data_IF_349317636980
#
_entry.id   IF_349317636980
#
_cell.length_a   1.000
_cell.length_b   1.000
_cell.length_c   1.000
_cell.angle_alpha   90.00
_cell.angle_beta   90.00
_cell.angle_gamma   90.00
#
_symmetry.space_group_name_H-M   'P 1'
#
loop_
_entity.id
_entity.type
_entity.pdbx_description
1 polymer ?
#
# COMPACT_ATOMS: atom_id res chain seq x y z
N UNK A 1 0.45 59.71 -68.77
CA UNK A 1 1.11 58.33 -67.51
C UNK A 1 1.87 58.51 -66.72
N UNK A 2 1.35 58.66 -65.67
CA UNK A 2 2.26 57.54 -64.36
C UNK A 2 1.38 56.67 -64.04
N UNK A 3 2.01 55.25 -63.80
CA UNK A 3 0.85 54.22 -63.21
C UNK A 3 0.76 54.21 -62.10
N UNK A 4 -0.44 53.76 -61.57
CA UNK A 4 -1.48 53.89 -59.95
C UNK A 4 -0.34 53.21 -59.41
N UNK A 5 -0.60 53.42 -57.54
CA UNK A 5 0.30 52.76 -56.86
C UNK A 5 0.10 51.33 -56.26
N UNK A 6 1.06 50.63 -55.45
CA UNK A 6 1.05 49.14 -55.40
C UNK A 6 0.41 49.26 -53.93
N UNK A 7 -0.52 48.38 -53.84
CA UNK A 7 -1.34 47.71 -52.80
C UNK A 7 -0.13 47.49 -51.47
N UNK A 8 -0.16 47.63 -49.91
CA UNK A 8 0.40 47.50 -49.33
C UNK A 8 0.52 45.42 -48.95
N UNK A 9 1.57 45.28 -48.32
CA UNK A 9 1.89 44.12 -47.52
C UNK A 9 0.92 43.52 -46.49
N UNK A 10 0.17 42.04 -46.64
CA UNK A 10 -0.18 41.86 -45.28
C UNK A 10 0.71 41.84 -43.79
N UNK A 11 -0.25 41.76 -42.86
CA UNK A 11 0.81 41.74 -41.50
C UNK A 11 1.12 40.88 -41.12
N UNK A 12 2.25 41.11 -40.54
CA UNK A 12 3.27 39.98 -39.80
C UNK A 12 2.69 39.17 -38.90
N UNK A 13 2.47 37.91 -38.53
CA UNK A 13 2.13 37.10 -37.25
C UNK A 13 2.68 37.35 -35.86
N UNK A 14 2.38 38.30 -35.05
CA UNK A 14 2.78 38.39 -33.83
C UNK A 14 2.50 37.51 -32.78
N UNK A 15 3.84 36.25 -32.75
CA UNK A 15 3.66 35.24 -31.60
C UNK A 15 4.92 35.70 -31.01
N UNK A 16 4.94 35.81 -29.78
CA UNK A 16 6.07 35.76 -28.87
C UNK A 16 6.41 34.29 -28.59
N UNK A 17 7.63 34.10 -29.56
CA UNK A 17 8.20 32.45 -28.97
C UNK A 17 9.05 32.93 -27.94
N UNK A 18 7.83 32.36 -26.71
CA UNK A 18 8.83 32.35 -25.05
C UNK A 18 9.62 30.86 -25.76
N UNK A 19 10.87 31.05 -25.77
CA UNK A 19 11.45 29.80 -25.18
C UNK A 19 11.64 29.25 -23.87
N UNK A 20 11.08 28.39 -23.60
CA UNK A 20 11.55 27.46 -23.09
C UNK A 20 11.98 26.22 -22.93
N UNK A 21 13.06 25.91 -22.70
CA UNK A 21 13.78 24.96 -22.69
C UNK A 21 14.00 24.14 -21.62
N UNK A 22 12.45 22.55 -22.65
CA UNK A 22 12.44 21.55 -22.11
C UNK A 22 13.99 20.85 -22.92
N UNK A 23 14.11 20.58 -21.88
CA UNK A 23 15.51 19.42 -22.22
C UNK A 23 15.68 18.68 -20.61
N UNK A 24 14.72 18.25 -20.44
CA UNK A 24 14.30 17.07 -19.50
C UNK A 24 15.57 15.84 -19.78
N UNK A 25 16.87 16.27 -19.06
CA UNK A 25 17.71 15.13 -19.41
C UNK A 25 17.18 13.71 -18.38
N UNK A 26 17.21 12.84 -18.64
CA UNK A 26 16.47 11.38 -18.20
C UNK A 26 17.86 11.16 -16.64
N UNK A 27 16.63 10.67 -15.51
CA UNK A 27 17.21 10.26 -14.39
C UNK A 27 18.51 9.83 -14.18
N UNK A 28 18.54 8.86 -15.07
CA UNK A 28 19.74 8.22 -15.53
C UNK A 28 21.00 8.56 -15.55
N UNK A 29 20.67 9.67 -16.59
CA UNK A 29 22.10 10.43 -17.21
C UNK A 29 22.28 11.38 -15.81
N UNK A 30 21.39 11.98 -15.50
CA UNK A 30 21.84 12.92 -14.00
C UNK A 30 22.31 12.01 -13.21
N UNK A 31 22.74 10.63 -12.64
CA UNK A 31 22.98 9.66 -12.23
C UNK A 31 24.25 9.15 -12.61
N UNK A 32 24.44 8.88 -14.06
CA UNK A 32 25.72 8.73 -14.17
C UNK A 32 27.03 10.23 -13.80
N UNK A 33 26.00 11.20 -14.12
CA UNK A 33 26.92 12.43 -13.93
C UNK A 33 27.35 12.81 -12.60
N UNK A 34 26.73 12.77 -11.56
CA UNK A 34 27.21 12.12 -10.11
C UNK A 34 27.94 11.49 -9.61
N UNK A 35 27.68 10.58 -10.33
CA UNK A 35 28.62 8.67 -10.21
C UNK A 35 30.15 9.42 -10.83
N UNK A 36 30.36 9.71 -12.34
CA UNK A 36 31.56 10.45 -12.75
C UNK A 36 31.88 11.48 -11.70
N UNK A 37 30.97 12.30 -11.34
CA UNK A 37 31.73 13.17 -10.72
C UNK A 37 32.54 12.93 -9.39
N UNK A 38 31.77 12.14 -8.38
CA UNK A 38 32.10 11.61 -7.52
C UNK A 38 33.64 10.37 -8.21
N UNK A 39 33.29 9.72 -8.77
CA UNK A 39 34.92 8.73 -8.88
C UNK A 39 36.10 9.70 -9.59
N UNK A 40 35.83 11.09 -9.98
CA UNK A 40 36.84 11.90 -10.41
C UNK A 40 37.45 12.67 -9.09
N UNK A 41 36.22 12.77 -8.04
CA UNK A 41 36.76 13.50 -6.59
C UNK A 41 37.61 11.99 -6.00
N UNK A 42 37.49 10.47 -6.01
CA UNK A 42 38.39 9.70 -5.24
C UNK A 42 39.06 8.98 -6.09
N UNK A 43 39.67 9.86 -7.64
CA UNK A 43 40.63 9.63 -8.55
C UNK A 43 41.81 9.85 -7.51
N UNK A 44 43.13 9.02 -7.72
CA UNK A 44 44.40 9.23 -7.26
C UNK A 44 45.00 10.27 -7.85
N UNK A 45 44.64 11.45 -8.49
CA UNK A 45 44.94 12.68 -8.91
C UNK A 45 44.54 13.55 -8.35
N UNK A 46 43.49 13.59 -7.20
CA UNK A 46 43.27 14.24 -6.03
C UNK A 46 43.38 13.89 -5.21
N UNK A 47 45.01 14.15 -4.70
CA UNK A 47 45.89 13.85 -3.56
C UNK A 47 45.18 14.16 -1.88
N UNK A 48 44.57 15.41 -2.04
CA UNK A 48 43.43 15.46 -0.49
C UNK A 48 41.91 15.09 -0.27
N UNK A 49 41.48 14.46 -1.98
CA UNK A 49 40.02 13.69 -1.55
C UNK A 49 39.00 14.97 -1.73
N UNK A 50 39.66 16.10 -1.58
CA UNK A 50 38.60 17.89 -1.36
C UNK A 50 37.96 18.16 -2.57
N UNK A 51 36.61 18.28 -1.92
CA UNK A 51 35.79 18.78 -3.41
C UNK A 51 36.00 20.24 -3.01
N UNK A 52 36.27 20.68 -4.37
CA UNK A 52 36.04 22.53 -4.65
C UNK A 52 34.94 22.68 -4.41
N UNK A 53 34.55 24.41 -4.15
CA UNK A 53 33.16 24.85 -4.16
C UNK A 53 32.38 25.27 -5.25
N UNK A 54 33.02 25.13 -6.58
CA UNK A 54 32.41 24.78 -7.69
C UNK A 54 31.68 23.79 -7.97
N UNK A 55 32.41 22.35 -7.59
CA UNK A 55 32.03 21.22 -7.94
C UNK A 55 30.91 20.87 -6.51
N UNK A 56 30.85 21.55 -5.16
CA UNK A 56 30.13 21.56 -4.24
C UNK A 56 28.42 21.98 -5.22
N UNK A 57 28.60 22.97 -5.43
CA UNK A 57 27.75 23.83 -6.50
C UNK A 57 27.12 22.58 -7.65
N UNK A 58 27.73 22.01 -8.33
CA UNK A 58 27.55 21.43 -9.60
C UNK A 58 26.69 19.95 -8.93
N UNK A 59 27.21 19.45 -7.70
CA UNK A 59 26.47 18.12 -7.16
C UNK A 59 25.08 18.82 -6.48
N UNK A 60 25.06 19.48 -5.63
CA UNK A 60 24.03 20.25 -5.53
C UNK A 60 23.06 20.48 -6.47
N UNK A 61 23.56 21.29 -8.15
CA UNK A 61 22.63 21.48 -8.72
C UNK A 61 22.17 20.29 -9.52
N UNK A 62 23.07 19.38 -9.49
CA UNK A 62 22.49 18.14 -10.31
C UNK A 62 21.48 17.26 -9.53
N UNK A 63 21.62 17.38 -7.84
CA UNK A 63 21.10 16.75 -7.04
C UNK A 63 19.15 16.91 -6.48
N UNK A 64 19.54 18.72 -7.03
CA UNK A 64 17.99 19.34 -6.98
C UNK A 64 16.66 18.85 -8.08
N UNK A 65 17.89 18.93 -10.11
CA UNK A 65 17.62 18.41 -11.28
C UNK A 65 16.53 16.76 -10.56
N UNK A 66 17.76 15.87 -10.04
CA UNK A 66 17.31 14.35 -9.74
C UNK A 66 16.25 14.78 -9.24
N UNK A 67 15.78 14.86 -8.31
CA UNK A 67 14.86 15.20 -7.32
C UNK A 67 13.48 15.57 -8.07
N UNK A 68 14.23 16.67 -9.23
CA UNK A 68 12.77 17.34 -9.60
C UNK A 68 12.29 16.23 -10.63
N UNK A 69 13.88 15.40 -11.54
CA UNK A 69 13.37 14.68 -12.61
C UNK A 69 12.41 13.06 -11.87
N UNK A 70 12.78 12.67 -10.92
CA UNK A 70 11.87 11.91 -9.85
C UNK A 70 10.59 11.72 -9.66
N UNK A 71 10.28 13.18 -9.75
CA UNK A 71 8.94 13.74 -10.18
C UNK A 71 7.93 12.78 -8.48
N UNK A 72 8.85 11.96 -7.40
CA UNK A 72 8.23 10.79 -6.60
C UNK A 72 6.65 10.99 -6.18
N UNK A 73 6.78 12.51 -5.62
CA UNK A 73 5.14 12.95 -5.38
C UNK A 73 3.96 12.71 -6.27
N UNK A 74 4.08 13.12 -8.12
CA UNK A 74 3.35 12.96 -8.65
C UNK A 74 3.28 11.20 -9.17
N UNK A 75 3.93 10.70 -9.01
CA UNK A 75 4.03 9.30 -9.29
C UNK A 75 3.41 8.61 -8.28
N UNK A 76 3.57 8.95 -6.96
CA UNK A 76 2.69 8.15 -5.62
C UNK A 76 1.26 8.62 -6.01
N UNK A 77 1.50 10.00 -6.55
CA UNK A 77 -0.27 10.19 -6.27
C UNK A 77 -0.78 9.54 -7.64
N UNK A 78 -0.12 9.39 -8.60
CA UNK A 78 -0.90 8.98 -9.77
C UNK A 78 -1.20 7.27 -9.33
N UNK A 79 0.03 6.91 -8.93
CA UNK A 79 -0.24 4.80 -8.22
C UNK A 79 -1.24 5.26 -7.12
N UNK A 80 -1.74 5.99 -6.14
CA UNK A 80 -2.75 6.13 -5.56
C UNK A 80 -3.82 6.40 -5.93
N UNK A 81 -3.95 7.14 -7.48
CA UNK A 81 -5.63 6.79 -8.10
C UNK A 81 -5.63 5.76 -8.87
N UNK A 82 -4.63 4.93 -9.15
CA UNK A 82 -4.49 3.78 -9.67
C UNK A 82 -5.35 2.86 -9.31
N UNK A 83 -4.81 2.63 -7.93
CA UNK A 83 -5.21 1.70 -6.72
C UNK A 83 -6.25 2.45 -6.55
N UNK A 84 -7.37 3.47 -6.25
CA UNK A 84 -8.73 3.80 -6.35
C UNK A 84 -9.86 3.19 -7.20
N UNK A 85 -9.03 3.37 -8.31
CA UNK A 85 -9.59 2.94 -9.57
C UNK A 85 -9.62 1.29 -9.31
N UNK A 86 -8.90 0.84 -8.80
CA UNK A 86 -9.03 -1.04 -8.81
C UNK A 86 -9.97 -0.96 -7.42
N UNK A 87 -9.95 -0.78 -6.64
CA UNK A 87 -10.77 -0.75 -5.37
C UNK A 87 -12.29 -0.67 -5.94
N UNK A 88 -12.52 0.20 -6.60
CA UNK A 88 -13.93 0.64 -7.43
C UNK A 88 -14.56 0.07 -8.26
N UNK A 89 -13.77 -1.02 -8.90
CA UNK A 89 -13.90 -2.34 -9.72
C UNK A 89 -14.37 -3.21 -8.91
N UNK A 90 -16.39 -3.68 -9.03
CA UNK A 90 -16.77 -4.12 -8.70
C UNK A 90 -16.87 -5.91 -9.17
N UNK A 91 -16.40 -6.47 -8.63
CA UNK A 91 -16.58 -7.77 -9.26
C UNK A 91 -17.75 -8.24 -9.95
N UNK A 92 -17.78 -8.62 -11.49
CA UNK A 92 -18.68 -8.79 -12.84
C UNK A 92 -19.79 -9.73 -11.81
N UNK A 93 -20.88 -9.14 -11.17
CA UNK A 93 -22.38 -9.94 -10.81
C UNK A 93 -23.32 -9.54 -11.63
N UNK A 94 -23.81 -10.49 -12.11
CA UNK A 94 -24.73 -10.18 -13.57
C UNK A 94 -26.41 -9.11 -12.75
N UNK A 95 -26.53 -8.42 -13.43
CA UNK A 95 -27.98 -7.58 -13.03
C UNK A 95 -28.95 -8.27 -12.20
N UNK A 96 -29.59 -7.78 -11.00
CA UNK A 96 -30.56 -8.32 -10.76
C UNK A 96 -31.74 -6.47 -10.97
N UNK A 97 -32.99 -7.37 -11.56
CA UNK A 97 -33.96 -5.85 -11.82
C UNK A 97 -34.27 -5.12 -11.00
N UNK A 98 -34.79 -3.92 -11.33
CA UNK A 98 -34.96 -2.64 -9.82
C UNK A 98 -36.66 -3.46 -9.63
N UNK A 99 -36.18 -2.80 -8.35
CA UNK A 99 -37.70 -3.12 -7.17
C UNK A 99 -38.09 -1.50 -7.19
N UNK A 100 -39.83 -1.21 -8.22
CA UNK A 100 -40.19 -0.15 -7.72
C UNK A 100 -40.23 0.94 -6.57
N UNK A 101 -39.81 1.66 -5.70
CA UNK A 101 -40.69 2.73 -4.61
C UNK A 101 -41.06 4.20 -5.20
N UNK A 102 -42.34 4.72 -5.31
CA UNK A 102 -42.69 5.50 -6.19
C UNK A 102 -42.42 7.29 -6.27
N UNK A 103 -42.20 7.73 -6.93
CA UNK A 103 -42.04 9.12 -6.97
C UNK A 103 -43.18 10.51 -6.44
N UNK A 104 -43.58 10.74 -5.31
CA UNK A 104 -44.33 11.85 -5.35
C UNK A 104 -44.17 13.16 -5.47
N UNK A 105 -44.24 13.98 -6.77
CA UNK A 105 -44.94 14.41 -7.05
C UNK A 105 -45.44 15.07 -8.24
N UNK A 106 -46.59 15.44 -8.54
CA UNK A 106 -47.35 15.35 -9.88
C UNK A 106 -46.54 16.70 -9.75
N UNK A 107 -46.65 17.38 -11.07
CA UNK A 107 -47.98 18.04 -12.32
C UNK A 107 -47.24 18.63 -13.76
N UNK A 108 -47.92 17.85 -14.72
CA UNK A 108 -48.16 18.12 -15.84
C UNK A 108 -47.95 19.77 -16.51
N UNK A 109 -46.90 20.23 -17.86
CA UNK A 109 -47.50 20.18 -18.73
C UNK A 109 -46.88 21.73 -19.23
N UNK A 110 -46.81 21.66 -21.05
CA UNK A 110 -46.62 22.38 -21.62
C UNK A 110 -45.44 23.04 -22.28
N UNK A 111 -44.99 22.42 -22.97
CA UNK A 111 -44.19 23.04 -24.41
C UNK A 111 -44.06 24.34 -24.94
N UNK A 112 -43.07 24.97 -23.98
CA UNK A 112 -42.50 26.99 -25.26
C UNK A 112 -41.51 26.96 -24.10
N UNK A 113 -40.73 26.98 -25.61
CA UNK A 113 -39.55 28.04 -25.82
C UNK A 113 -39.46 29.39 -25.11
N UNK A 114 -38.80 29.47 -23.90
CA UNK A 114 -38.50 30.99 -24.24
C UNK A 114 -36.60 30.61 -24.00
N UNK A 115 -35.85 31.78 -24.44
CA UNK A 115 -34.83 31.57 -24.03
C UNK A 115 -34.55 32.63 -22.98
N UNK A 116 -33.93 31.49 -21.78
CA UNK A 116 -33.50 32.00 -21.14
C UNK A 116 -31.87 31.86 -20.29
N UNK A 117 -31.43 32.86 -20.29
CA UNK A 117 -30.20 33.30 -19.92
C UNK A 117 -29.33 31.76 -19.23
N UNK A 118 -28.56 31.58 -20.22
CA UNK A 118 -27.14 30.02 -18.81
C UNK A 118 -26.31 31.01 -17.97
N UNK A 119 -27.03 31.34 -16.96
CA UNK A 119 -26.45 31.41 -15.80
C UNK A 119 -26.18 30.35 -15.24
N UNK A 120 -24.99 30.27 -15.49
CA UNK A 120 -24.44 28.49 -14.47
C UNK A 120 -24.59 28.39 -13.24
N UNK A 121 -25.50 27.66 -13.27
CA UNK A 121 -25.45 26.75 -11.72
C UNK A 121 -24.14 25.99 -12.18
N UNK A 122 -23.58 26.39 -11.42
CA UNK A 122 -22.16 25.15 -10.70
C UNK A 122 -22.95 24.20 -9.87
N UNK A 123 -23.03 23.20 -10.41
CA UNK A 123 -23.19 21.80 -10.06
C UNK A 123 -22.06 21.91 -8.84
N UNK A 124 -22.71 21.76 -7.66
CA UNK A 124 -21.64 21.93 -6.28
C UNK A 124 -21.00 20.67 -6.92
N UNK A 125 -19.32 21.07 -6.76
CA UNK A 125 -18.29 19.98 -7.02
C UNK A 125 -18.24 19.26 -6.13
N UNK A 126 -18.39 17.79 -6.59
CA UNK A 126 -18.21 16.34 -5.19
C UNK A 126 -16.93 16.33 -4.34
N UNK A 127 -17.21 16.54 -3.37
CA UNK A 127 -15.79 16.93 -2.66
C UNK A 127 -14.68 15.96 -2.78
N UNK A 128 -13.75 15.98 -2.94
CA UNK A 128 -12.38 14.97 -2.77
C UNK A 128 -12.67 13.93 -2.07
N UNK A 129 -12.02 12.78 -2.28
CA UNK A 129 -12.15 11.76 -1.05
C UNK A 129 -11.23 11.67 0.02
N UNK A 130 -10.12 12.46 -0.58
CA UNK A 130 -9.32 13.36 0.27
C UNK A 130 -9.83 14.46 1.48
N UNK A 131 -10.71 15.11 1.07
CA UNK A 131 -11.73 16.33 1.82
C UNK A 131 -13.27 15.50 2.81
N UNK A 132 -13.32 14.30 2.17
CA UNK A 132 -14.54 13.57 2.55
C UNK A 132 -13.62 13.09 4.12
N UNK A 133 -12.55 11.95 4.25
CA UNK A 133 -11.94 11.75 5.05
C UNK A 133 -11.09 12.28 6.06
N UNK A 134 -10.81 13.17 5.18
CA UNK A 134 -10.03 14.59 6.37
C UNK A 134 -10.32 14.12 8.14
N UNK A 135 -11.54 13.73 8.38
CA UNK A 135 -11.99 14.01 9.64
C UNK A 135 -11.93 12.71 10.41
N UNK A 136 -11.94 11.64 8.92
CA UNK A 136 -12.51 10.26 9.31
C UNK A 136 -11.29 8.86 10.30
N UNK A 137 -11.40 9.33 11.36
CA UNK A 137 -10.02 8.16 11.94
C UNK A 137 -10.02 7.04 11.48
N UNK A 138 -9.03 6.13 11.39
CA UNK A 138 -8.69 5.27 10.92
C UNK A 138 -9.64 4.04 11.95
N UNK A 139 -10.00 3.18 11.51
CA UNK A 139 -10.44 1.92 12.01
C UNK A 139 -10.20 0.93 11.70
N UNK A 140 -10.54 -0.33 12.32
CA UNK A 140 -10.09 -1.67 12.23
C UNK A 140 -11.16 -2.97 13.15
N UNK A 141 -11.49 -3.85 12.65
CA UNK A 141 -12.46 -4.90 12.61
C UNK A 141 -11.74 -6.17 13.70
N UNK A 142 -12.23 -6.45 14.81
CA UNK A 142 -11.63 -7.67 14.96
C UNK A 142 -12.58 -8.10 15.53
N UNK A 143 -12.85 -9.44 14.79
CA UNK A 143 -13.76 -10.79 14.64
C UNK A 143 -14.04 -11.30 16.06
N UNK A 144 -15.03 -11.09 16.34
CA UNK A 144 -15.33 -12.11 17.75
C UNK A 144 -15.76 -13.29 17.72
N UNK A 145 -15.40 -14.47 18.55
CA UNK A 145 -15.92 -16.08 18.49
C UNK A 145 -17.60 -16.12 18.65
N UNK A 146 -18.58 -16.85 17.82
CA UNK A 146 -19.85 -17.27 18.14
C UNK A 146 -20.18 -17.18 19.33
N UNK A 147 -21.22 -16.42 19.67
CA UNK A 147 -21.69 -16.40 20.92
C UNK A 147 -20.90 -15.76 22.54
N UNK A 148 -19.95 -14.77 21.45
CA UNK A 148 -18.56 -13.80 22.68
C UNK A 148 -19.58 -13.43 22.99
N UNK A 149 -19.90 -12.99 24.17
CA UNK A 149 -20.50 -11.91 25.68
C UNK A 149 -19.47 -11.38 26.40
N UNK A 150 -18.56 -12.05 26.35
CA UNK A 150 -18.03 -11.10 27.59
C UNK A 150 -17.09 -10.20 27.96
N UNK A 151 -17.49 -8.90 26.86
CA UNK A 151 -17.63 -7.86 26.89
C UNK A 151 -19.10 -7.13 27.10
N UNK A 152 -20.10 -7.83 26.80
CA UNK A 152 -21.28 -6.88 26.73
C UNK A 152 -21.99 -5.93 28.03
N UNK A 153 -21.30 -6.43 29.07
CA UNK A 153 -21.75 -5.43 30.41
C UNK A 153 -20.85 -4.13 30.24
N UNK A 154 -19.30 -4.63 29.42
CA UNK A 154 -18.51 -3.17 29.82
C UNK A 154 -19.31 -2.24 28.88
N UNK A 155 -18.39 -1.23 29.36
CA UNK A 155 -18.71 0.19 28.84
C UNK A 155 -17.70 0.54 27.42
N UNK A 156 -17.84 1.29 26.30
CA UNK A 156 -17.21 1.47 25.33
C UNK A 156 -15.65 2.12 25.56
N UNK A 157 -15.55 3.21 26.86
CA UNK A 157 -14.71 3.63 26.94
C UNK A 157 -13.68 2.83 28.47
N UNK A 158 -14.53 2.29 28.94
CA UNK A 158 -13.81 1.14 30.12
C UNK A 158 -12.76 -0.23 29.18
N UNK A 159 -13.60 -0.47 27.71
CA UNK A 159 -12.63 -1.32 27.08
C UNK A 159 -11.70 -0.50 26.86
N UNK A 160 -11.76 0.73 26.09
CA UNK A 160 -10.53 1.44 25.79
C UNK A 160 -9.29 2.12 26.56
N UNK A 161 -10.04 1.94 27.50
CA UNK A 161 -8.62 2.37 28.81
C UNK A 161 -8.29 1.14 29.14
N UNK A 162 -8.33 -0.21 29.11
CA UNK A 162 -8.17 -1.48 29.04
C UNK A 162 -7.34 -2.04 28.07
N UNK A 163 -7.68 -1.55 27.14
CA UNK A 163 -6.72 -1.77 25.70
C UNK A 163 -5.75 -0.93 25.52
N UNK A 164 -5.74 0.59 26.14
CA UNK A 164 -4.33 1.23 25.94
C UNK A 164 -3.28 1.07 27.09
N UNK A 165 -4.11 0.79 28.40
CA UNK A 165 -3.02 -0.13 29.09
C UNK A 165 -2.16 -1.09 29.06
N UNK A 166 -3.07 -2.05 28.27
CA UNK A 166 -2.39 -3.43 27.77
C UNK A 166 -1.52 -2.89 26.82
N UNK A 167 -1.41 -1.93 25.83
CA UNK A 167 -0.62 -1.66 24.73
C UNK A 167 0.27 -0.30 25.43
N UNK A 168 0.15 -0.26 26.56
CA UNK A 168 1.49 0.48 26.82
C UNK A 168 2.27 -0.55 27.86
N UNK A 169 1.71 -1.41 28.52
CA UNK A 169 2.20 -2.76 29.18
C UNK A 169 2.89 -3.87 27.97
N UNK A 170 2.66 -3.84 27.13
CA UNK A 170 3.32 -4.32 26.01
C UNK A 170 4.63 -3.67 25.35
N UNK A 171 4.74 -2.67 25.93
CA UNK A 171 5.80 -1.30 24.98
C UNK A 171 5.45 -1.50 23.50
N UNK A 172 3.83 -1.24 23.32
CA UNK A 172 3.79 -0.90 21.43
C UNK A 172 4.08 0.50 21.21
N UNK A 173 5.41 0.11 20.02
CA UNK A 173 5.21 1.71 19.97
C UNK A 173 5.54 1.68 17.89
N UNK A 174 5.77 2.42 17.33
CA UNK A 174 6.16 2.68 15.83
C UNK A 174 7.20 3.71 15.87
N UNK A 175 7.87 3.75 15.37
CA UNK A 175 8.68 5.07 15.28
C UNK A 175 8.91 6.02 16.54
N UNK A 176 9.10 4.76 17.56
CA UNK A 176 9.16 5.58 19.00
C UNK A 176 7.80 6.20 19.62
N UNK A 177 7.18 6.69 18.70
CA UNK A 177 5.24 6.89 19.43
C UNK A 177 4.82 5.56 19.83
N UNK A 178 4.28 5.76 21.06
CA UNK A 178 3.51 4.93 21.75
C UNK A 178 2.16 4.67 21.26
N UNK A 179 1.57 3.40 20.50
CA UNK A 179 0.31 3.28 20.16
C UNK A 179 -1.03 3.34 20.97
N UNK A 180 -1.94 4.40 20.74
CA UNK A 180 -3.08 4.15 21.26
C UNK A 180 -4.43 3.69 20.68
N UNK A 181 -5.60 3.37 20.98
CA UNK A 181 -6.99 3.94 20.38
C UNK A 181 -7.71 4.65 21.23
N UNK A 182 -8.22 5.54 20.07
CA UNK A 182 -9.16 6.75 20.20
C UNK A 182 -10.91 6.34 20.91
N UNK A 183 -10.95 5.18 20.52
CA UNK A 183 -12.19 4.61 20.78
C UNK A 183 -12.85 3.15 20.11
N UNK A 184 -13.80 2.42 21.02
CA UNK A 184 -14.55 1.44 20.32
C UNK A 184 -15.86 1.34 20.29
N UNK A 185 -16.28 0.56 19.10
CA UNK A 185 -17.74 0.34 18.91
C UNK A 185 -17.70 -1.18 18.74
N UNK A 186 -19.03 -1.44 18.57
CA UNK A 186 -19.36 -2.52 18.48
C UNK A 186 -20.73 -3.09 17.24
N UNK A 187 -20.15 -3.47 16.58
CA UNK A 187 -20.76 -4.00 15.35
C UNK A 187 -22.32 -5.02 15.80
N UNK A 188 -23.60 -4.76 15.29
CA UNK A 188 -24.38 -5.72 15.14
C UNK A 188 -23.82 -7.13 15.51
N UNK A 189 -23.10 -7.72 14.45
CA UNK A 189 -22.11 -8.59 14.36
C UNK A 189 -21.56 -8.98 15.72
N UNK A 190 -21.70 -8.37 16.73
CA UNK A 190 -20.89 -8.16 18.26
C UNK A 190 -19.19 -8.05 17.77
N UNK A 191 -18.43 -8.03 16.30
CA UNK A 191 -17.67 -8.02 16.11
C UNK A 191 -17.14 -6.41 16.83
N UNK A 192 -15.92 -6.12 16.98
CA UNK A 192 -14.97 -4.68 17.98
C UNK A 192 -14.32 -3.83 17.00
N UNK A 193 -15.25 -3.01 16.54
CA UNK A 193 -14.49 -1.90 15.71
C UNK A 193 -13.92 -0.61 16.22
N UNK A 194 -12.06 -0.95 15.92
CA UNK A 194 -11.45 -0.14 17.18
C UNK A 194 -11.32 1.06 16.11
N UNK A 195 -11.13 2.22 17.07
CA UNK A 195 -10.80 3.78 16.00
C UNK A 195 -9.40 4.23 16.76
N UNK A 196 -8.68 4.40 15.64
CA UNK A 196 -7.30 5.29 15.96
C UNK A 196 -6.82 6.47 15.37
N UNK A 197 -6.10 7.15 15.21
CA UNK A 197 -5.53 8.31 15.19
C UNK A 197 -4.67 8.05 13.25
N UNK A 198 -4.14 6.94 13.20
CA UNK A 198 -3.58 6.91 11.71
C UNK A 198 -3.86 5.08 11.17
N UNK A 199 -3.72 5.38 10.25
CA UNK A 199 -3.61 3.72 9.39
C UNK A 199 -2.38 3.21 9.89
N UNK A 200 -1.34 3.34 10.19
CA UNK A 200 -0.38 2.76 10.54
C UNK A 200 -0.47 2.37 12.14
N UNK A 201 -1.20 2.45 13.13
CA UNK A 201 -1.26 2.21 13.94
C UNK A 201 -2.55 1.08 14.12
N UNK A 202 -3.87 1.28 13.27
CA UNK A 202 -4.78 0.43 12.63
C UNK A 202 -3.80 -0.94 12.06
N UNK A 203 -2.98 -0.88 11.16
CA UNK A 203 -2.32 -1.64 10.85
C UNK A 203 -1.67 -2.50 11.83
N UNK A 204 -0.74 -1.74 12.30
CA UNK A 204 -0.07 -2.67 13.68
C UNK A 204 -0.76 -3.52 14.39
N UNK A 205 -2.10 -2.85 15.33
CA UNK A 205 -3.17 -3.39 16.06
C UNK A 205 -3.31 -4.57 15.44
N UNK A 206 -3.96 -4.69 14.08
CA UNK A 206 -4.71 -6.04 12.94
C UNK A 206 -3.38 -6.89 12.84
N UNK A 207 -1.70 -6.45 12.97
CA UNK A 207 -0.66 -7.54 12.86
C UNK A 207 -0.78 -7.95 13.97
N UNK A 208 -0.46 -7.53 15.21
CA UNK A 208 -0.34 -7.79 16.59
C UNK A 208 -1.06 -8.33 16.80
N UNK A 209 -2.46 -8.26 16.50
CA UNK A 209 -3.87 -8.60 17.45
C UNK A 209 -3.50 -9.84 18.83
N UNK A 210 -2.40 -10.68 18.27
CA UNK A 210 -2.51 -12.10 18.90
C UNK A 210 -1.94 -11.61 20.01
N UNK A 211 -0.94 -10.76 20.18
CA UNK A 211 -0.10 -10.54 21.45
C UNK A 211 -1.11 -9.84 22.26
N UNK A 212 -2.24 -8.62 21.97
CA UNK A 212 -2.85 -7.98 23.01
C UNK A 212 -4.30 -8.45 23.16
N UNK A 213 -5.09 -9.13 22.11
CA UNK A 213 -6.50 -9.66 22.54
C UNK A 213 -6.78 -10.69 23.78
N UNK A 214 -5.44 -11.43 23.83
CA UNK A 214 -5.75 -12.45 25.04
C UNK A 214 -5.60 -11.94 25.82
N UNK A 215 -4.93 -10.89 25.91
CA UNK A 215 -4.61 -9.82 27.31
C UNK A 215 -6.10 -9.07 27.71
N UNK A 216 -6.98 -8.90 27.06
CA UNK A 216 -7.90 -7.95 26.94
C UNK A 216 -8.92 -9.08 27.48
N UNK A 217 -9.02 -9.98 26.82
CA UNK A 217 -10.17 -10.94 27.14
C UNK A 217 -9.46 -12.47 26.28
N UNK A 218 -9.83 -13.17 27.54
CA UNK A 218 -9.01 -14.79 26.64
C UNK A 218 -9.97 -15.17 25.57
N UNK A 219 -11.35 -15.09 26.11
CA UNK A 219 -12.11 -15.74 24.81
C UNK A 219 -12.20 -14.76 23.58
N UNK A 220 -11.22 -13.66 23.50
CA UNK A 220 -11.27 -13.25 22.53
C UNK A 220 -9.62 -12.99 21.75
N UNK A 221 -9.55 -14.44 22.12
CA UNK A 221 -7.32 -14.65 21.66
C UNK A 221 -7.38 -14.98 20.30
N UNK A 222 -6.61 -14.22 19.53
CA UNK A 222 -6.54 -14.19 18.14
C UNK A 222 -5.13 -15.21 17.69
N UNK A 223 -4.88 -15.60 16.52
CA UNK A 223 -3.99 -16.24 16.15
C UNK A 223 -3.14 -15.23 15.32
N UNK A 224 -1.80 -14.89 15.09
CA UNK A 224 -0.77 -14.53 14.18
C UNK A 224 -1.38 -14.51 12.86
N UNK A 225 -1.16 -13.52 12.25
CA UNK A 225 -1.53 -13.69 10.46
C UNK A 225 -0.61 -15.24 9.49
N UNK A 226 -1.20 -15.35 9.05
CA UNK A 226 -0.41 -16.32 8.50
C UNK A 226 -0.59 -16.59 7.03
N UNK A 227 0.52 -17.07 6.42
CA UNK A 227 0.70 -16.52 4.51
C UNK A 227 0.92 -17.54 4.32
N UNK A 228 -0.07 -18.42 3.81
CA UNK A 228 0.46 -19.78 2.87
C UNK A 228 0.95 -19.65 1.80
N UNK A 229 2.09 -20.31 1.56
CA UNK A 229 3.00 -20.24 0.30
C UNK A 229 2.90 -21.82 -0.38
N UNK A 230 2.79 -22.08 -1.60
CA UNK A 230 2.32 -23.28 -1.84
C UNK A 230 3.79 -23.29 -2.72
N UNK A 231 4.59 -24.56 -2.22
CA UNK A 231 6.11 -24.88 -3.65
C UNK A 231 5.85 -25.77 -3.76
N UNK A 232 6.11 -26.12 -5.18
CA UNK A 232 6.51 -26.91 -5.89
C UNK A 232 7.62 -28.17 -5.96
N UNK A 233 7.78 -29.29 -6.22
CA UNK A 233 8.85 -30.54 -6.83
C UNK A 233 9.33 -30.21 -5.61
N UNK A 234 9.13 -30.70 -4.28
CA UNK A 234 9.29 -30.77 -2.85
C UNK A 234 9.83 -32.42 -3.31
N UNK A 235 11.29 -32.69 -2.95
CA UNK A 235 11.87 -34.41 -2.71
C UNK A 235 10.86 -35.01 -1.61
N UNK A 236 10.46 -35.95 -2.20
CA UNK A 236 9.66 -36.85 -0.73
C UNK A 236 9.95 -37.19 0.45
N UNK A 237 11.35 -37.08 0.36
CA UNK A 237 12.47 -37.23 1.30
C UNK A 237 12.20 -36.39 2.50
N UNK A 238 12.42 -35.44 2.27
CA UNK A 238 11.56 -33.78 2.68
C UNK A 238 10.89 -34.36 3.61
N UNK A 239 11.00 -33.82 5.10
CA UNK A 239 9.83 -34.13 6.08
C UNK A 239 9.49 -33.00 6.78
N UNK A 240 8.01 -32.46 5.98
CA UNK A 240 7.61 -31.40 6.69
C UNK A 240 7.02 -31.01 8.07
N UNK A 241 6.97 -32.47 9.18
CA UNK A 241 6.95 -31.86 10.18
C UNK A 241 7.90 -32.27 10.98
N UNK A 242 9.33 -32.61 10.40
CA UNK A 242 10.37 -32.10 11.23
C UNK A 242 10.85 -31.03 11.25
N UNK A 243 10.89 -30.27 12.68
CA UNK A 243 11.88 -28.76 12.99
C UNK A 243 12.85 -28.52 12.20
N UNK A 244 14.11 -29.69 12.24
CA UNK A 244 14.95 -29.57 12.04
C UNK A 244 14.84 -29.00 10.17
N UNK A 245 14.34 -29.74 9.26
CA UNK A 245 14.07 -29.93 7.69
C UNK A 245 13.64 -28.21 7.82
N UNK A 246 12.72 -27.97 8.44
CA UNK A 246 12.23 -26.27 8.40
C UNK A 246 13.07 -25.50 9.12
N UNK A 247 14.06 -25.56 9.81
CA UNK A 247 15.40 -24.80 10.10
C UNK A 247 16.33 -24.77 8.93
N UNK A 248 16.88 -26.15 8.50
CA UNK A 248 17.33 -26.18 7.35
C UNK A 248 16.86 -25.47 6.27
N UNK A 249 15.34 -25.50 5.59
CA UNK A 249 14.57 -24.63 4.60
C UNK A 249 15.04 -23.07 4.89
N UNK A 250 14.61 -22.56 5.58
CA UNK A 250 15.08 -21.49 6.56
C UNK A 250 16.24 -21.16 5.85
N UNK A 251 17.45 -21.51 6.83
CA UNK A 251 18.90 -21.41 6.57
C UNK A 251 18.94 -21.45 5.58
N UNK A 252 19.16 -22.11 4.54
CA UNK A 252 19.80 -22.18 3.15
C UNK A 252 19.35 -20.80 2.67
N UNK A 253 17.88 -20.34 2.99
CA UNK A 253 17.01 -19.26 1.62
C UNK A 253 17.48 -17.77 2.63
N UNK A 254 17.97 -17.97 4.17
CA UNK A 254 18.35 -16.73 4.59
C UNK A 254 17.02 -16.23 5.21
N UNK A 255 16.27 -17.48 5.25
CA UNK A 255 14.89 -16.76 5.89
C UNK A 255 14.72 -17.19 7.76
N UNK A 256 14.72 -16.13 8.73
CA UNK A 256 14.30 -16.82 10.38
C UNK A 256 13.68 -18.36 10.05
N UNK A 257 13.84 -18.61 10.91
CA UNK A 257 13.37 -19.93 11.06
C UNK A 257 11.99 -19.86 12.09
N UNK A 258 12.09 -18.59 12.89
CA UNK A 258 11.37 -18.46 13.84
C UNK A 258 9.86 -17.87 12.76
N UNK A 259 10.12 -17.40 11.58
CA UNK A 259 9.02 -17.01 10.52
C UNK A 259 8.55 -18.25 9.77
N UNK A 260 8.79 -19.36 9.83
CA UNK A 260 8.33 -20.49 9.00
C UNK A 260 7.41 -21.47 10.61
N UNK A 261 6.32 -21.16 10.53
CA UNK A 261 5.41 -21.36 11.42
C UNK A 261 4.86 -22.78 11.63
N UNK A 262 4.70 -23.47 10.05
CA UNK A 262 4.85 -24.77 9.58
C UNK A 262 4.68 -25.27 8.22
N UNK A 263 4.87 -26.56 8.00
CA UNK A 263 4.71 -26.63 6.48
C UNK A 263 3.88 -28.19 6.53
N UNK A 264 3.12 -28.70 5.60
CA UNK A 264 2.66 -29.68 4.93
C UNK A 264 2.76 -30.03 3.45
N UNK A 265 2.54 -31.39 3.13
CA UNK A 265 2.15 -32.07 1.82
C UNK A 265 0.54 -31.62 1.80
N UNK A 266 0.83 -31.02 0.59
CA UNK A 266 -0.52 -30.70 -0.21
C UNK A 266 -0.82 -32.47 -1.12
N UNK A 267 -1.75 -32.89 -0.25
CA UNK A 267 -1.86 -34.76 -0.69
C UNK A 267 -0.74 -35.53 -0.42
N UNK A 268 -0.93 -36.53 -0.33
CA UNK A 268 -0.07 -37.69 0.26
C UNK A 268 0.63 -38.15 -0.97
N UNK A 269 1.77 -37.51 -1.57
CA UNK A 269 2.73 -37.74 -2.60
C UNK A 269 3.63 -38.90 -1.88
N UNK A 270 4.06 -39.44 -0.52
CA UNK A 270 4.84 -40.57 -0.51
C UNK A 270 3.79 -41.60 -0.72
N UNK A 271 2.60 -41.88 -0.01
CA UNK A 271 1.41 -42.77 -0.44
C UNK A 271 1.52 -42.95 -1.64
N UNK A 272 1.43 -42.50 -2.52
CA UNK A 272 0.98 -42.09 -4.09
C UNK A 272 2.49 -43.26 -4.96
N UNK A 273 3.76 -42.82 -4.17
CA UNK A 273 4.94 -43.84 -4.81
C UNK A 273 5.51 -42.15 -5.58
N UNK A 274 5.17 -40.91 -5.39
CA UNK A 274 5.61 -40.29 -6.02
C UNK A 274 7.40 -39.59 -5.72
N UNK A 275 8.06 -39.33 -6.91
CA UNK A 275 9.55 -38.66 -6.24
C UNK A 275 9.31 -37.17 -5.55
N UNK A 276 8.50 -36.46 -5.67
CA UNK A 276 8.03 -35.01 -5.51
C UNK A 276 6.52 -34.35 -5.21
N UNK A 277 6.29 -33.95 -4.41
CA UNK A 277 5.12 -33.47 -3.76
C UNK A 277 5.11 -32.06 -4.37
N UNK A 278 3.69 -31.70 -3.52
CA UNK A 278 3.64 -30.11 -3.58
C UNK A 278 3.91 -29.92 -1.92
N UNK A 279 4.21 -28.91 -1.62
CA UNK A 279 4.50 -28.29 0.23
C UNK A 279 3.61 -27.13 0.35
N UNK A 280 2.60 -27.04 1.14
CA UNK A 280 1.94 -25.45 1.99
C UNK A 280 2.73 -25.41 3.00
N UNK A 281 3.29 -24.34 3.11
CA UNK A 281 4.34 -23.68 3.85
C UNK A 281 3.66 -22.89 4.25
N UNK A 282 3.20 -22.20 6.12
CA UNK A 282 2.62 -21.46 6.72
C UNK A 282 3.77 -20.46 7.03
N UNK A 283 4.05 -19.00 6.81
CA UNK A 283 4.66 -18.22 7.08
C UNK A 283 3.58 -17.18 7.94
N UNK A 284 4.74 -16.30 8.59
CA UNK A 284 3.98 -15.28 9.78
C UNK A 284 4.42 -13.87 9.18
N UNK A 285 5.34 -13.80 8.39
CA UNK A 285 5.74 -12.76 7.52
C UNK A 285 5.17 -12.49 6.20
N UNK A 286 4.54 -11.54 5.63
CA UNK A 286 3.85 -11.11 4.61
C UNK A 286 4.75 -10.78 3.50
N UNK A 287 6.22 -10.32 3.86
CA UNK A 287 6.81 -9.87 2.32
C UNK A 287 7.69 -10.82 2.07
N UNK A 288 7.84 -12.02 2.82
CA UNK A 288 8.86 -13.18 2.67
C UNK A 288 8.04 -14.16 1.69
N UNK A 289 6.52 -14.05 2.36
CA UNK A 289 5.91 -15.25 1.67
C UNK A 289 5.97 -14.46 0.40
N UNK A 290 5.19 -13.61 -0.09
CA UNK A 290 5.52 -12.46 -1.54
C UNK A 290 6.74 -12.54 -2.27
N UNK A 291 8.13 -12.89 -1.26
CA UNK A 291 9.60 -13.28 -2.33
C UNK A 291 9.45 -13.98 -2.45
N UNK A 292 9.22 -15.11 -1.46
CA UNK A 292 8.76 -16.70 -1.93
C UNK A 292 8.36 -17.00 -3.44
N UNK A 293 7.14 -16.33 -3.08
CA UNK A 293 6.36 -16.84 -4.84
C UNK A 293 6.71 -15.94 -5.57
N UNK A 294 7.63 -14.97 -6.01
CA UNK A 294 8.31 -14.76 -7.01
C UNK A 294 9.83 -15.05 -7.19
N UNK A 295 10.19 -15.42 -6.04
CA UNK A 295 11.70 -16.33 -6.61
C UNK A 295 11.79 -17.74 -6.52
N UNK A 296 11.03 -18.35 -5.68
CA UNK A 296 11.11 -19.86 -5.30
C UNK A 296 11.66 -19.91 -3.73
N UNK A 297 12.14 -21.11 -3.49
CA UNK A 297 13.03 -21.59 -2.65
C UNK A 297 14.25 -22.00 -3.35
N UNK A 298 15.24 -22.43 -2.25
CA UNK A 298 16.04 -23.24 -2.80
C UNK A 298 16.37 -24.03 -2.02
N UNK A 299 16.52 -25.50 -2.28
CA UNK A 299 16.39 -26.54 -1.47
C UNK A 299 17.69 -27.54 -1.68
N UNK A 300 19.01 -27.72 -0.78
CA UNK A 300 19.60 -28.54 -1.39
C UNK A 300 19.75 -29.81 -0.70
N UNK A 301 19.40 -30.90 -1.61
CA UNK A 301 19.35 -32.17 -1.25
C UNK A 301 20.35 -33.01 -0.42
N UNK A 302 21.36 -32.37 -0.22
CA UNK A 302 22.55 -33.00 0.37
C UNK A 302 22.32 -33.89 1.90
N UNK A 303 21.21 -34.04 2.67
CA UNK A 303 20.30 -34.45 3.72
C UNK A 303 19.74 -35.71 3.33
N UNK A 304 19.21 -36.09 2.56
CA UNK A 304 18.04 -36.77 2.27
C UNK A 304 18.05 -37.34 0.74
#
# INVERSE_FOLDING_TARGET
MPPPPIPDPPPLPTGQVSHEPQTTDSPLKILSEITKFLNEALSPKNPARILNENQIQALLDQTIKLKSAMNIESHLEKITERLERLERQPLTVSPPTPLTWPSATTTNNKKTNPTINKQGKSTPTIPSNAQINEFKKSSLVIRTPPGFVALDSATATDITTKINKILISIDAKIDSHQIEIDGIARLPSKDLKIYTSSRSNARWLLNNKHKWTDLLCTELKTFPNRYPVILHAIPTNFNPTDTSHLQELGTQNRIDPNLIQSARWLGNPIEKGKKNGSLVLQLLDKDIALKIERSGLFLQNELY
#
